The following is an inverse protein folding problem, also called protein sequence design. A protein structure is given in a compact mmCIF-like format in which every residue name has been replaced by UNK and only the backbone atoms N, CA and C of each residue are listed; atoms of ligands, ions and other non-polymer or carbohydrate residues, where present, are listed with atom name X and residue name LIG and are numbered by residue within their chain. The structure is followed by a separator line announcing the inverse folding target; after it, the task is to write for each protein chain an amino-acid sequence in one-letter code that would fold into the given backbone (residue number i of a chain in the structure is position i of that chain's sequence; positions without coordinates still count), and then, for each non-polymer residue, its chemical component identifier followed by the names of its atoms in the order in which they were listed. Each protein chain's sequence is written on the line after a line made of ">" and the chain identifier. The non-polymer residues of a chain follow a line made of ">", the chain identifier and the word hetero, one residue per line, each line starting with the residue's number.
data_IF_205053480329
#
_entry.id   IF_205053480329
#
_cell.length_a   1.000
_cell.length_b   1.000
_cell.length_c   1.000
_cell.angle_alpha   90.00
_cell.angle_beta   90.00
_cell.angle_gamma   90.00
#
_symmetry.space_group_name_H-M   'P 1'
#
loop_
_entity.id
_entity.type
_entity.pdbx_description
1 polymer ?
#
# COMPACT_ATOMS: atom_id res chain seq x y z
N UNK A 1 85.30 21.30 -33.12
CA UNK A 1 84.20 21.11 -33.80
C UNK A 1 83.04 19.95 -32.70
N UNK A 2 82.13 20.07 -32.25
CA UNK A 2 80.96 19.49 -31.94
C UNK A 2 80.76 18.10 -32.41
N UNK A 3 79.92 17.08 -32.07
CA UNK A 3 79.50 16.86 -30.31
C UNK A 3 79.39 14.77 -30.26
N UNK A 4 79.24 15.06 -28.71
CA UNK A 4 77.92 14.54 -28.49
C UNK A 4 77.81 12.59 -29.25
N UNK A 5 77.78 11.67 -28.27
CA UNK A 5 76.22 11.24 -27.03
C UNK A 5 77.08 10.46 -25.90
N UNK A 6 76.14 11.05 -24.47
CA UNK A 6 75.73 9.93 -23.64
C UNK A 6 74.79 9.10 -23.83
N UNK A 7 74.74 7.57 -23.90
CA UNK A 7 73.81 7.37 -23.21
C UNK A 7 73.06 6.94 -22.32
N UNK A 8 72.00 7.59 -21.87
CA UNK A 8 70.80 7.48 -20.88
C UNK A 8 70.44 6.29 -20.61
N UNK A 9 70.20 5.32 -19.53
CA UNK A 9 69.36 4.12 -19.28
C UNK A 9 68.40 4.63 -18.31
N UNK A 10 66.82 4.76 -18.87
CA UNK A 10 65.92 5.03 -18.62
C UNK A 10 65.34 3.46 -17.59
N UNK A 11 65.12 3.68 -16.29
CA UNK A 11 64.46 2.37 -15.37
C UNK A 11 62.70 2.83 -15.68
N UNK A 12 62.28 1.83 -16.28
CA UNK A 12 60.82 2.04 -15.56
C UNK A 12 60.49 1.93 -14.61
N UNK A 13 59.40 2.49 -13.93
CA UNK A 13 59.05 2.32 -12.71
C UNK A 13 57.44 1.93 -13.00
N UNK A 14 57.09 0.85 -12.79
CA UNK A 14 55.70 0.13 -12.88
C UNK A 14 54.94 0.58 -12.03
N UNK A 15 53.78 1.72 -11.73
CA UNK A 15 52.82 1.82 -10.84
C UNK A 15 51.45 0.87 -10.42
N UNK A 16 51.80 0.31 -9.37
CA UNK A 16 50.73 -0.73 -8.91
C UNK A 16 49.41 -0.19 -8.84
N UNK A 17 48.49 -0.11 -9.87
CA UNK A 17 47.22 0.37 -9.52
C UNK A 17 45.98 -0.27 -8.94
N UNK A 18 45.86 -0.02 -7.36
CA UNK A 18 45.20 -0.71 -6.63
C UNK A 18 43.22 -0.07 -6.67
N UNK A 19 42.35 -1.06 -7.48
CA UNK A 19 41.16 -0.79 -7.28
C UNK A 19 40.85 -0.20 -5.84
N UNK A 20 40.46 0.87 -5.71
CA UNK A 20 39.95 1.64 -4.88
C UNK A 20 38.20 1.20 -5.36
N UNK A 21 36.91 0.36 -5.59
CA UNK A 21 35.79 0.65 -5.25
C UNK A 21 35.37 1.40 -4.62
N UNK A 22 35.65 2.84 -4.51
CA UNK A 22 34.60 3.58 -3.95
C UNK A 22 33.09 2.93 -3.70
N UNK A 23 32.82 2.34 -2.59
CA UNK A 23 31.26 2.33 -2.29
C UNK A 23 30.09 3.60 -2.91
N UNK A 24 28.99 2.89 -3.64
CA UNK A 24 28.69 3.91 -3.94
C UNK A 24 27.41 4.77 -3.31
N UNK A 25 28.11 6.45 -3.07
CA UNK A 25 27.54 7.22 -1.81
C UNK A 25 26.08 7.34 -1.62
N UNK A 26 25.38 6.69 -2.06
CA UNK A 26 24.36 6.22 -2.35
C UNK A 26 23.60 5.45 -1.11
N UNK A 27 24.77 4.14 -0.15
CA UNK A 27 24.10 3.23 0.36
C UNK A 27 24.68 3.62 1.49
N UNK A 28 25.29 4.93 1.98
CA UNK A 28 25.52 5.24 2.99
C UNK A 28 24.91 6.77 3.96
N UNK A 29 24.21 7.06 3.00
CA UNK A 29 23.18 8.48 3.20
C UNK A 29 22.13 7.96 3.83
N UNK A 30 21.72 6.55 3.79
CA UNK A 30 20.39 6.59 4.74
C UNK A 30 20.32 6.43 5.67
N UNK A 31 21.88 6.46 6.29
CA UNK A 31 21.84 6.17 8.31
C UNK A 31 21.86 7.62 8.94
N UNK A 32 21.77 8.88 8.27
CA UNK A 32 21.93 10.47 8.39
C UNK A 32 20.74 11.44 8.22
N UNK A 33 19.95 10.96 6.68
CA UNK A 33 18.71 11.61 6.21
C UNK A 33 17.62 10.66 7.26
N UNK A 34 16.89 11.44 8.21
CA UNK A 34 15.52 11.05 8.81
C UNK A 34 14.61 10.24 7.90
N UNK A 35 14.39 11.34 6.40
CA UNK A 35 13.71 10.74 5.55
C UNK A 35 14.11 9.54 4.74
N UNK A 36 12.82 8.68 4.31
CA UNK A 36 13.07 7.68 3.23
C UNK A 36 13.72 8.64 1.76
N UNK A 37 14.49 7.90 0.59
CA UNK A 37 13.88 8.11 -0.53
C UNK A 37 12.63 8.49 -1.07
N UNK A 38 12.61 9.39 -2.47
CA UNK A 38 11.35 9.70 -2.99
C UNK A 38 10.79 8.25 -3.49
N UNK A 39 9.29 8.43 -3.67
CA UNK A 39 8.31 8.17 -4.41
C UNK A 39 9.05 6.91 -5.60
N UNK A 40 9.84 6.31 -5.89
CA UNK A 40 10.29 5.74 -7.43
C UNK A 40 9.76 4.40 -7.25
N UNK A 41 8.62 4.03 -8.22
CA UNK A 41 8.45 2.41 -8.42
C UNK A 41 7.40 2.06 -7.63
N UNK A 42 7.54 0.89 -7.71
CA UNK A 42 6.01 0.03 -6.57
C UNK A 42 7.43 -0.17 -5.15
N UNK A 43 6.13 -0.46 -4.49
CA UNK A 43 6.85 -0.88 -2.49
C UNK A 43 8.03 -1.21 -2.36
N UNK A 44 8.25 -2.53 -3.14
CA UNK A 44 9.52 -3.49 -3.27
C UNK A 44 10.64 -2.87 -3.06
N UNK A 45 10.80 -1.60 -3.55
CA UNK A 45 12.17 -0.27 -4.08
C UNK A 45 12.52 0.43 -3.10
N UNK A 46 11.27 0.43 -1.99
CA UNK A 46 10.93 1.58 -1.41
C UNK A 46 12.54 1.77 0.06
N UNK A 47 12.21 2.44 0.74
CA UNK A 47 13.34 2.29 2.03
C UNK A 47 12.61 1.71 2.91
N UNK A 48 13.90 0.56 3.56
CA UNK A 48 12.91 -0.28 4.52
C UNK A 48 13.54 0.22 5.86
N UNK A 49 12.42 0.08 6.63
CA UNK A 49 12.76 0.15 8.32
C UNK A 49 12.22 -1.76 8.62
N UNK A 50 12.69 -1.77 10.22
CA UNK A 50 12.00 -2.22 10.95
C UNK A 50 11.21 -2.03 12.30
N UNK A 51 11.30 -1.28 12.10
CA UNK A 51 10.39 -0.27 13.45
C UNK A 51 9.84 0.66 13.02
N UNK A 52 8.28 1.24 13.16
CA UNK A 52 7.50 2.19 12.88
C UNK A 52 7.86 3.73 13.32
N UNK A 53 8.78 3.64 14.76
CA UNK A 53 9.07 5.43 15.18
C UNK A 53 10.35 5.59 14.54
N UNK A 54 10.80 5.20 13.66
CA UNK A 54 12.12 5.27 12.75
C UNK A 54 11.19 6.32 11.55
N UNK A 55 10.19 6.50 11.18
CA UNK A 55 9.44 7.24 10.18
C UNK A 55 8.65 8.20 11.20
N UNK A 56 8.58 8.65 12.55
CA UNK A 56 8.55 9.45 13.23
C UNK A 56 9.58 10.96 13.07
N UNK A 57 10.59 10.21 12.74
CA UNK A 57 11.66 11.44 12.51
C UNK A 57 11.93 12.22 11.26
N UNK A 58 10.83 11.72 10.35
CA UNK A 58 10.58 12.24 9.40
C UNK A 58 9.38 13.11 9.11
N UNK A 59 9.55 14.43 8.77
CA UNK A 59 8.42 15.44 9.15
C UNK A 59 8.11 15.61 7.15
N UNK A 60 8.20 14.81 6.58
CA UNK A 60 8.22 15.07 5.25
C UNK A 60 6.62 13.74 5.33
N UNK A 61 5.50 14.38 4.35
CA UNK A 61 4.82 12.84 3.84
C UNK A 61 5.40 12.00 3.46
N UNK A 62 4.83 10.60 3.54
CA UNK A 62 5.40 9.05 3.66
C UNK A 62 4.01 8.40 2.79
N UNK A 63 4.28 7.90 1.72
CA UNK A 63 3.67 6.48 1.20
C UNK A 63 4.40 5.84 2.13
N UNK A 64 3.52 4.01 2.50
CA UNK A 64 4.35 3.20 3.66
C UNK A 64 3.54 2.24 3.48
N UNK A 65 4.03 0.90 3.24
CA UNK A 65 3.82 -0.49 3.38
C UNK A 65 4.08 -1.58 4.09
N UNK A 66 3.31 -2.36 4.07
CA UNK A 66 3.43 -3.35 5.39
C UNK A 66 3.45 -4.44 4.78
N UNK A 67 3.25 -5.91 5.41
CA UNK A 67 2.29 -6.90 5.73
C UNK A 67 1.11 -7.07 6.64
N UNK A 68 0.09 -6.84 6.08
CA UNK A 68 -1.35 -6.94 6.77
C UNK A 68 -1.05 -7.93 8.13
N UNK A 69 -0.54 -9.15 8.08
CA UNK A 69 -0.95 -10.48 8.76
C UNK A 69 0.39 -10.24 9.65
N UNK A 70 1.42 -9.15 9.74
CA UNK A 70 2.87 -8.89 10.89
C UNK A 70 2.43 -8.09 11.43
N UNK A 71 1.90 -7.84 12.67
CA UNK A 71 1.03 -7.03 13.56
C UNK A 71 2.37 -6.10 14.23
N UNK A 72 2.30 -5.09 13.88
CA UNK A 72 3.03 -3.65 14.15
C UNK A 72 3.30 -3.38 15.88
N UNK A 73 1.89 -4.11 16.52
CA UNK A 73 2.13 -3.82 18.17
C UNK A 73 2.70 -5.15 18.61
N UNK A 74 3.13 -5.96 17.95
CA UNK A 74 3.56 -7.22 18.69
C UNK A 74 5.14 -7.08 19.03
N UNK A 75 6.01 -7.20 19.92
CA UNK A 75 7.29 -7.08 19.90
C UNK A 75 7.92 -8.34 19.27
N UNK A 76 7.64 -9.68 18.98
CA UNK A 76 7.93 -10.65 18.88
C UNK A 76 8.06 -10.68 17.19
N UNK A 77 7.41 -9.92 16.91
CA UNK A 77 7.23 -10.16 15.22
C UNK A 77 7.94 -9.13 14.75
N UNK A 78 9.16 -9.71 13.56
CA UNK A 78 9.84 -8.25 12.99
C UNK A 78 9.13 -8.02 11.67
N UNK A 79 8.63 -7.23 11.65
CA UNK A 79 8.03 -6.25 10.44
C UNK A 79 9.02 -5.54 9.62
N UNK A 80 8.39 -6.16 8.13
CA UNK A 80 9.31 -5.06 7.67
C UNK A 80 8.66 -3.75 6.97
N UNK A 81 8.81 -2.61 7.37
CA UNK A 81 7.98 -1.18 6.75
C UNK A 81 8.62 -1.10 5.68
N UNK A 82 7.96 -0.58 4.83
CA UNK A 82 8.76 0.47 3.20
C UNK A 82 8.10 1.31 3.31
N UNK A 83 9.01 2.47 3.10
CA UNK A 83 8.25 3.67 2.92
C UNK A 83 8.94 4.48 1.82
N UNK A 84 8.14 5.56 1.85
CA UNK A 84 9.02 6.55 0.46
C UNK A 84 8.16 7.28 0.59
N UNK A 85 8.91 9.24 0.68
CA UNK A 85 8.52 10.61 0.44
C UNK A 85 7.86 10.84 -0.73
N UNK A 86 6.68 12.07 -1.00
CA UNK A 86 6.53 12.64 -2.12
C UNK A 86 7.42 14.27 -1.92
N UNK A 87 7.83 14.17 -2.94
CA UNK A 87 8.84 15.15 -3.03
C UNK A 87 9.51 16.05 -1.90
N UNK A 88 10.83 16.45 -1.68
CA UNK A 88 11.59 17.46 -0.92
C UNK A 88 11.10 18.79 -1.43
N UNK A 89 10.62 19.66 -0.54
CA UNK A 89 9.99 20.75 0.07
C UNK A 89 9.04 20.62 1.30
N UNK A 90 10.10 21.24 2.49
CA UNK A 90 9.28 21.76 3.37
C UNK A 90 8.98 23.04 3.51
N UNK A 91 7.61 23.15 3.21
CA UNK A 91 6.78 24.16 4.02
C UNK A 91 6.94 25.44 2.70
N UNK A 92 6.49 25.30 1.39
CA UNK A 92 6.11 26.65 0.43
C UNK A 92 5.50 25.99 -0.31
N UNK A 93 3.90 26.75 -0.70
CA UNK A 93 3.34 26.66 -1.81
C UNK A 93 2.55 25.20 -2.23
N UNK A 94 1.57 24.81 -2.14
CA UNK A 94 1.07 24.19 -2.90
C UNK A 94 0.53 24.45 -4.19
N UNK A 95 1.00 24.77 -4.94
CA UNK A 95 0.68 24.94 -6.05
C UNK A 95 1.13 23.18 -7.31
N UNK A 96 0.61 22.83 -6.95
CA UNK A 96 0.38 21.04 -8.25
C UNK A 96 1.45 21.35 -8.89
N UNK A 97 3.04 20.26 -8.22
CA UNK A 97 3.84 19.80 -8.92
C UNK A 97 4.14 18.61 -8.69
N UNK A 98 3.57 17.78 -9.38
CA UNK A 98 4.48 16.67 -9.83
C UNK A 98 4.90 15.70 -8.79
N UNK A 99 4.14 14.72 -8.31
CA UNK A 99 4.45 13.69 -7.71
C UNK A 99 6.02 12.83 -8.65
N UNK A 100 7.34 12.69 -8.29
CA UNK A 100 8.24 12.31 -8.66
C UNK A 100 7.83 11.13 -9.59
N UNK A 101 7.21 10.64 -10.69
CA UNK A 101 7.20 9.59 -11.21
C UNK A 101 6.95 8.03 -10.57
N UNK A 102 5.74 8.24 -10.31
CA UNK A 102 4.80 7.17 -9.84
C UNK A 102 4.34 6.58 -11.42
N UNK A 103 5.16 6.05 -11.82
CA UNK A 103 4.40 5.32 -12.89
C UNK A 103 3.44 5.66 -13.88
N UNK A 104 3.72 6.98 -14.97
CA UNK A 104 3.11 8.17 -15.97
C UNK A 104 1.80 6.67 -16.61
N UNK A 105 0.80 6.76 -15.84
CA UNK A 105 -0.35 6.90 -16.80
C UNK A 105 -0.25 8.22 -17.63
N UNK A 106 0.40 8.45 -18.96
CA UNK A 106 0.17 9.41 -19.66
C UNK A 106 -0.75 10.52 -19.61
N UNK A 107 -1.17 11.41 -19.36
CA UNK A 107 -2.31 12.50 -19.49
C UNK A 107 -2.81 12.90 -18.25
N UNK A 108 -1.63 13.80 -17.29
CA UNK A 108 -2.92 14.12 -15.87
C UNK A 108 -3.61 15.26 -16.47
N UNK A 109 -5.13 14.84 -17.00
CA UNK A 109 -6.81 15.66 -16.68
C UNK A 109 -7.71 14.98 -17.21
N UNK A 110 -7.75 14.05 -16.48
CA UNK A 110 -8.76 12.39 -16.31
C UNK A 110 -8.97 11.62 -15.14
N UNK A 111 -9.76 11.56 -14.45
CA UNK A 111 -10.23 10.35 -14.31
C UNK A 111 -10.58 9.19 -14.63
N UNK A 112 -9.72 8.35 -15.14
CA UNK A 112 -9.22 7.62 -16.06
C UNK A 112 -9.60 6.23 -15.24
N UNK A 113 -10.80 5.82 -15.37
CA UNK A 113 -11.11 4.37 -15.33
C UNK A 113 -9.73 3.25 -15.22
N UNK A 114 -9.64 2.46 -14.64
CA UNK A 114 -8.89 1.24 -14.38
C UNK A 114 -9.55 0.44 -15.68
N UNK A 115 -10.52 0.11 -15.97
CA UNK A 115 -11.48 -0.52 -16.32
C UNK A 115 -12.95 0.15 -17.69
N UNK A 116 -13.20 0.42 -18.81
CA UNK A 116 -14.39 0.56 -19.53
C UNK A 116 -15.55 0.24 -19.00
N UNK A 117 -15.56 -1.18 -18.24
CA UNK A 117 -16.30 -1.89 -17.76
C UNK A 117 -16.59 -1.45 -16.42
N UNK A 118 -16.14 -0.71 -15.52
CA UNK A 118 -16.34 0.08 -14.64
C UNK A 118 -17.63 0.87 -14.70
N UNK A 119 -18.86 0.42 -13.74
CA UNK A 119 -19.95 0.87 -13.43
C UNK A 119 -19.93 2.00 -12.68
N UNK A 120 -20.68 3.62 -12.91
CA UNK A 120 -20.73 4.47 -11.71
C UNK A 120 -22.07 3.84 -11.17
N UNK A 121 -22.02 4.50 -10.08
CA UNK A 121 -23.41 4.61 -9.04
C UNK A 121 -23.27 5.15 -7.78
N UNK A 122 -24.10 5.85 -7.19
CA UNK A 122 -24.16 6.48 -5.84
C UNK A 122 -24.49 5.48 -4.81
N UNK A 123 -23.65 5.65 -4.08
CA UNK A 123 -23.54 5.40 -2.41
C UNK A 123 -23.78 5.78 -1.30
N UNK A 124 -23.67 5.27 -0.53
CA UNK A 124 -23.79 6.20 1.18
C UNK A 124 -22.39 5.44 1.72
N UNK A 125 -21.53 6.11 2.29
CA UNK A 125 -20.93 5.64 3.05
C UNK A 125 -20.80 6.11 4.99
N UNK A 126 -20.32 5.14 5.44
CA UNK A 126 -20.42 5.40 6.87
C UNK A 126 -19.34 5.97 7.78
N UNK A 127 -19.20 6.84 8.16
CA UNK A 127 -18.51 7.71 8.77
C UNK A 127 -18.83 7.04 10.17
N UNK A 128 -17.63 7.21 11.05
CA UNK A 128 -17.43 7.18 12.58
C UNK A 128 -16.18 7.95 12.69
N UNK A 129 -16.20 9.06 13.70
CA UNK A 129 -15.27 9.60 14.45
C UNK A 129 -15.70 9.29 16.15
N UNK A 130 -14.25 9.63 16.88
CA UNK A 130 -14.07 9.83 18.15
C UNK A 130 -12.48 10.55 18.18
N UNK A 131 -12.67 10.75 20.02
CA UNK A 131 -11.91 11.82 20.11
C UNK A 131 -12.03 13.73 20.15
N UNK A 132 -10.93 14.19 20.67
CA UNK A 132 -11.20 15.16 20.75
C UNK A 132 -10.95 15.95 18.85
N UNK A 133 -10.79 16.95 18.02
CA UNK A 133 -10.27 17.31 17.28
C UNK A 133 -8.91 17.53 17.39
N UNK A 134 -8.20 17.48 16.20
CA UNK A 134 -6.82 17.30 16.49
C UNK A 134 -5.93 18.39 16.07
N UNK A 135 -5.07 18.75 16.18
CA UNK A 135 -4.18 20.02 15.38
C UNK A 135 -3.64 19.63 14.37
N UNK A 136 -4.22 18.43 13.79
CA UNK A 136 -3.37 18.43 12.32
C UNK A 136 -3.99 17.98 11.34
N UNK A 137 -5.25 18.79 10.85
CA UNK A 137 -6.86 18.98 10.30
C UNK A 137 -5.56 18.92 8.96
N UNK A 138 -4.56 19.39 8.22
CA UNK A 138 -3.75 19.77 6.99
C UNK A 138 -2.92 19.19 6.68
N UNK A 139 -2.46 18.08 8.05
CA UNK A 139 -1.59 17.19 7.48
C UNK A 139 -2.13 16.02 7.51
N UNK A 140 -3.58 15.70 7.96
CA UNK A 140 -4.56 14.80 7.74
C UNK A 140 -4.76 14.58 6.09
N UNK A 141 -5.11 16.33 5.84
CA UNK A 141 -5.95 16.31 4.52
C UNK A 141 -4.69 15.93 3.22
N UNK A 142 -3.53 16.27 3.73
CA UNK A 142 -2.22 15.96 2.72
C UNK A 142 -1.87 14.76 2.92
N UNK A 143 -2.40 13.65 3.69
CA UNK A 143 -1.80 12.47 4.09
C UNK A 143 -3.11 11.71 3.18
N UNK A 144 -4.21 11.95 3.32
CA UNK A 144 -5.75 11.47 2.04
C UNK A 144 -4.78 11.85 0.69
N UNK A 145 -4.79 13.02 0.40
CA UNK A 145 -4.23 13.70 -0.69
C UNK A 145 -2.96 13.18 -1.34
N UNK A 146 -2.44 12.62 -0.46
CA UNK A 146 -1.27 11.55 -1.19
C UNK A 146 -1.56 9.65 -1.38
N UNK A 147 -2.65 9.52 -0.94
CA UNK A 147 -3.00 7.93 -1.11
C UNK A 147 -3.87 8.36 -2.33
N UNK A 148 -4.46 9.23 -1.99
CA UNK A 148 -5.80 9.77 -3.42
C UNK A 148 -4.89 9.57 -4.68
N UNK A 149 -4.16 10.55 -4.82
CA UNK A 149 -2.64 9.89 -6.37
C UNK A 149 -2.29 9.20 -6.32
N UNK A 150 -1.67 8.19 -5.00
CA UNK A 150 -1.07 7.09 -5.40
C UNK A 150 -2.11 5.94 -6.07
N UNK A 151 -3.59 5.79 -5.08
CA UNK A 151 -4.24 4.88 -5.94
C UNK A 151 -4.62 4.98 -6.59
N UNK A 152 -5.49 6.30 -6.98
CA UNK A 152 -6.34 6.47 -8.36
C UNK A 152 -5.23 6.37 -9.30
N UNK A 153 -4.14 6.02 -9.95
CA UNK A 153 -3.46 5.71 -11.08
C UNK A 153 -3.08 4.14 -10.94
N UNK A 154 -3.20 3.61 -10.10
CA UNK A 154 -3.12 2.41 -9.62
C UNK A 154 -4.36 1.28 -9.37
N UNK A 155 -4.63 0.37 -10.67
CA UNK A 155 -5.54 -0.62 -10.81
C UNK A 155 -5.27 -1.99 -9.84
N UNK A 156 -4.19 -2.21 -9.39
CA UNK A 156 -3.81 -3.44 -8.57
C UNK A 156 -3.61 -3.26 -7.43
N UNK A 157 -3.75 -2.47 -7.09
CA UNK A 157 -3.45 -1.93 -5.46
C UNK A 157 -4.22 -1.76 -4.88
N UNK A 158 -4.87 -3.27 -3.54
CA UNK A 158 -6.09 -3.01 -2.59
C UNK A 158 -5.64 -2.09 -1.63
N UNK A 159 -4.54 -1.70 -1.31
CA UNK A 159 -4.25 -0.82 0.00
C UNK A 159 -3.06 -0.38 0.25
N UNK A 160 -2.90 0.79 0.87
CA UNK A 160 -1.80 1.92 1.14
C UNK A 160 -2.23 2.17 2.46
N UNK A 161 -0.76 3.12 2.83
CA UNK A 161 -0.93 3.67 3.91
C UNK A 161 -0.48 5.02 3.69
N UNK A 162 -0.44 5.77 4.31
CA UNK A 162 0.26 7.44 4.33
C UNK A 162 0.48 8.39 5.92
N UNK A 163 1.91 8.75 6.00
CA UNK A 163 2.06 9.40 7.43
C UNK A 163 2.28 10.47 6.64
N UNK A 164 1.73 11.50 7.74
CA UNK A 164 2.04 13.05 7.54
C UNK A 164 1.83 13.45 8.97
N UNK A 165 3.19 14.23 9.62
CA UNK A 165 3.23 14.90 10.74
C UNK A 165 2.01 14.15 11.93
N UNK A 166 2.41 12.82 12.22
CA UNK A 166 1.32 12.62 13.29
C UNK A 166 0.07 12.10 12.82
N UNK A 167 -0.06 12.20 11.85
CA UNK A 167 -1.81 11.41 11.06
C UNK A 167 -0.84 10.29 10.25
N UNK A 168 -1.67 9.45 10.77
CA UNK A 168 -1.62 7.86 9.89
C UNK A 168 -2.81 7.95 9.22
N UNK A 169 -2.84 7.59 7.69
CA UNK A 169 -3.94 7.08 6.81
C UNK A 169 -3.85 5.30 6.27
N UNK A 170 -4.86 5.15 6.50
CA UNK A 170 -4.56 3.74 5.76
C UNK A 170 -6.17 3.69 4.97
N UNK A 171 -6.02 2.89 3.90
CA UNK A 171 -7.09 2.53 2.60
C UNK A 171 -7.49 1.44 2.40
N UNK A 172 -8.42 0.75 2.35
CA UNK A 172 -8.33 -0.64 1.69
C UNK A 172 -9.48 -0.17 0.43
N UNK A 173 -8.99 -0.77 -0.69
CA UNK A 173 -10.51 -1.36 -1.99
C UNK A 173 -10.22 -2.39 -2.67
N UNK A 174 -11.25 -3.34 -1.94
CA UNK A 174 -11.64 -4.42 -2.55
C UNK A 174 -11.31 -4.45 -4.06
N UNK A 175 -11.12 -5.81 -4.65
CA UNK A 175 -10.78 -6.19 -5.93
C UNK A 175 -12.29 -5.60 -7.28
N UNK A 176 -13.00 -5.57 -6.63
CA UNK A 176 -14.21 -5.36 -7.54
C UNK A 176 -14.69 -4.02 -7.92
N UNK A 177 -13.84 -2.70 -6.70
CA UNK A 177 -13.59 -1.55 -6.67
C UNK A 177 -12.78 -1.17 -7.80
N UNK A 178 -13.52 -0.03 -8.55
CA UNK A 178 -12.41 1.00 -9.71
C UNK A 178 -11.74 1.78 -9.01
N UNK A 179 -10.34 1.93 -8.40
CA UNK A 179 -10.00 2.62 -7.76
C UNK A 179 -9.86 4.03 -8.51
N UNK A 180 -9.72 4.13 -10.10
CA UNK A 180 -9.36 4.80 -10.99
C UNK A 180 -10.43 5.94 -10.79
N UNK A 181 -12.12 5.47 -10.54
CA UNK A 181 -13.11 5.96 -10.16
C UNK A 181 -13.35 6.52 -8.87
N UNK A 182 -13.22 5.69 -8.29
CA UNK A 182 -13.48 5.37 -6.82
C UNK A 182 -13.26 6.38 -6.08
N UNK A 183 -11.61 6.00 -5.89
CA UNK A 183 -10.85 6.50 -4.67
C UNK A 183 -10.77 8.59 -4.86
N UNK A 184 -10.37 8.99 -6.32
CA UNK A 184 -10.86 10.22 -5.98
C UNK A 184 -12.06 11.20 -5.86
N UNK A 185 -13.35 10.66 -5.89
CA UNK A 185 -14.45 10.93 -5.55
C UNK A 185 -14.62 10.88 -4.03
N UNK A 186 -14.50 9.52 -3.38
CA UNK A 186 -14.25 9.21 -2.02
C UNK A 186 -13.44 10.30 -1.12
N UNK A 187 -12.23 10.24 -2.02
CA UNK A 187 -11.07 11.12 -1.21
C UNK A 187 -11.59 12.82 -0.83
N UNK A 188 -12.32 13.79 -2.10
CA UNK A 188 -12.79 14.64 -2.24
C UNK A 188 -13.87 15.19 -1.19
N UNK A 189 -14.80 13.97 -0.94
CA UNK A 189 -15.64 14.24 -0.09
C UNK A 189 -15.00 14.04 1.72
N UNK A 190 -14.24 12.88 1.83
CA UNK A 190 -13.60 13.08 2.95
C UNK A 190 -12.72 14.05 3.57
N UNK A 191 -12.01 14.52 2.60
CA UNK A 191 -10.70 15.99 2.97
C UNK A 191 -11.56 17.21 3.01
N UNK A 192 -12.93 17.50 2.74
CA UNK A 192 -13.78 18.26 2.53
C UNK A 192 -14.60 17.98 4.53
N UNK A 193 -14.84 17.04 4.84
CA UNK A 193 -15.56 16.83 5.86
C UNK A 193 -13.97 17.16 7.12
N UNK A 194 -12.72 16.61 6.69
CA UNK A 194 -11.73 16.79 7.83
C UNK A 194 -11.09 18.24 7.83
N UNK A 195 -11.28 19.13 6.64
CA UNK A 195 -11.38 20.82 6.06
C UNK A 195 -12.47 21.41 6.96
N UNK A 196 -13.50 21.07 7.22
CA UNK A 196 -14.84 21.50 7.65
C UNK A 196 -14.32 22.56 9.06
N UNK A 197 -13.68 23.85 8.52
CA UNK A 197 -13.57 24.81 9.40
C UNK A 197 -15.21 25.77 10.42
N UNK A 198 -15.69 25.10 10.21
CA UNK A 198 -17.03 25.22 11.08
C UNK A 198 -17.33 24.15 11.77
N UNK A 199 -16.56 22.91 11.54
CA UNK A 199 -16.97 21.66 12.82
C UNK A 199 -14.98 21.87 13.54
N UNK A 200 -14.87 21.40 14.71
CA UNK A 200 -14.01 21.11 15.72
C UNK A 200 -12.67 20.56 14.15
N UNK A 201 -12.27 20.15 13.74
CA UNK A 201 -11.48 19.80 12.80
C UNK A 201 -11.62 18.39 12.32
N UNK A 202 -10.07 17.72 12.27
CA UNK A 202 -10.22 16.84 12.16
C UNK A 202 -9.88 15.73 13.34
N UNK A 203 -10.89 14.62 13.42
CA UNK A 203 -10.68 13.91 14.72
C UNK A 203 -9.51 12.97 14.97
N UNK A 204 -9.57 12.44 16.31
CA UNK A 204 -8.31 11.98 16.58
C UNK A 204 -8.50 10.59 16.22
N UNK A 205 -9.78 9.92 15.60
CA UNK A 205 -10.11 8.31 14.95
C UNK A 205 -10.75 8.76 14.17
N UNK A 206 -11.01 8.64 12.79
CA UNK A 206 -12.06 8.91 11.69
C UNK A 206 -11.87 7.12 11.34
N UNK A 207 -13.20 6.74 10.70
CA UNK A 207 -13.51 5.44 9.85
C UNK A 207 -14.96 6.02 8.89
N UNK A 208 -14.77 5.90 7.43
CA UNK A 208 -15.12 5.99 6.59
C UNK A 208 -14.99 4.30 5.90
N UNK A 209 -16.19 4.01 5.93
CA UNK A 209 -16.28 2.57 5.18
C UNK A 209 -17.66 2.52 4.48
N UNK A 210 -17.84 1.89 3.31
CA UNK A 210 -18.76 0.86 2.83
C UNK A 210 -18.40 -0.46 2.62
N UNK A 211 -19.23 -1.22 3.48
CA UNK A 211 -19.62 -2.69 3.44
C UNK A 211 -20.84 -3.00 2.88
N UNK A 212 -20.19 -4.26 2.63
CA UNK A 212 -21.47 -5.15 2.17
C UNK A 212 -21.35 -6.41 2.99
N UNK A 213 -22.77 -7.34 3.04
CA UNK A 213 -22.59 -8.39 3.83
C UNK A 213 -21.68 -8.92 3.75
N UNK A 214 -21.25 -9.37 5.11
CA UNK A 214 -20.11 -10.34 5.82
C UNK A 214 -19.98 -11.77 4.29
N UNK A 215 -18.32 -11.42 4.01
CA UNK A 215 -17.36 -12.41 3.74
C UNK A 215 -17.14 -12.04 2.28
N UNK A 216 -17.05 -11.06 1.72
CA UNK A 216 -16.07 -10.20 0.53
C UNK A 216 -15.98 -9.39 0.59
N UNK A 217 -14.53 -9.48 0.96
CA UNK A 217 -13.53 -7.94 1.01
C UNK A 217 -13.70 -7.50 -0.34
N UNK A 218 -13.77 -8.18 -1.44
CA UNK A 218 -14.27 -7.28 -2.85
C UNK A 218 -14.72 -6.36 -3.28
N UNK A 219 -15.84 -5.97 -2.25
CA UNK A 219 -16.96 -4.74 -2.19
C UNK A 219 -16.69 -3.61 -1.21
N UNK A 220 -15.74 -4.39 -0.61
CA UNK A 220 -15.38 -3.61 1.02
C UNK A 220 -14.45 -2.10 0.43
N UNK A 221 -15.02 -1.04 0.98
CA UNK A 221 -14.07 0.31 0.38
C UNK A 221 -13.99 1.09 1.84
N UNK A 222 -13.04 1.14 2.71
CA UNK A 222 -12.56 1.59 4.14
C UNK A 222 -11.24 2.61 3.96
N UNK A 223 -11.28 3.71 4.90
CA UNK A 223 -9.94 4.83 4.96
C UNK A 223 -10.15 4.56 6.26
N UNK A 224 -9.32 4.40 7.07
CA UNK A 224 -8.84 4.38 8.77
C UNK A 224 -7.83 5.70 8.47
N UNK A 225 -8.40 7.22 9.77
CA UNK A 225 -7.61 7.83 10.15
C UNK A 225 -7.21 7.90 11.32
N UNK A 226 -6.02 7.81 12.02
CA UNK A 226 -5.41 8.08 13.14
C UNK A 226 -4.17 9.18 13.67
N UNK A 227 -4.75 10.05 14.12
CA UNK A 227 -4.27 11.34 14.24
C UNK A 227 -3.27 11.52 16.22
N UNK A 228 -3.62 10.70 16.53
CA UNK A 228 -2.87 9.93 17.62
C UNK A 228 -1.37 9.21 17.52
N UNK A 229 -1.20 9.42 16.19
CA UNK A 229 -0.11 8.30 15.59
C UNK A 229 -0.11 6.82 16.28
N UNK A 230 -0.91 5.80 15.97
CA UNK A 230 -1.11 4.63 15.97
C UNK A 230 -1.33 3.71 14.69
N UNK A 231 -0.53 3.23 14.33
CA UNK A 231 -0.39 2.42 12.82
C UNK A 231 -0.65 1.09 13.22
N UNK A 232 -0.86 0.56 14.40
CA UNK A 232 -1.49 -0.52 14.97
C UNK A 232 -2.85 -0.30 14.71
N UNK A 233 -3.55 0.62 14.73
CA UNK A 233 -5.44 0.64 14.67
C UNK A 233 -5.42 0.76 13.49
N UNK A 234 -4.60 1.47 12.83
CA UNK A 234 -5.16 1.75 11.36
C UNK A 234 -4.61 0.74 10.50
N UNK A 235 -3.42 -0.77 10.94
CA UNK A 235 -3.27 -1.12 10.23
C UNK A 235 -4.61 -2.56 10.46
N UNK A 236 -5.02 -2.63 12.00
CA UNK A 236 -6.31 -3.73 12.72
C UNK A 236 -7.47 -3.09 11.60
N UNK A 237 -8.02 -1.51 11.04
CA UNK A 237 -8.96 -1.89 10.39
C UNK A 237 -9.02 -2.30 9.06
N UNK A 238 -7.49 -1.85 8.31
CA UNK A 238 -7.15 -2.45 7.29
C UNK A 238 -7.57 -3.81 6.96
N UNK A 239 -7.00 -4.48 8.00
CA UNK A 239 -6.72 -5.90 8.16
C UNK A 239 -8.13 -6.63 8.04
N UNK A 240 -9.06 -5.87 8.92
CA UNK A 240 -10.48 -5.90 9.30
C UNK A 240 -11.24 -6.01 8.10
N UNK A 241 -11.35 -5.28 6.75
CA UNK A 241 -11.89 -4.80 6.08
C UNK A 241 -11.26 -5.98 4.76
N UNK A 242 -9.77 -6.30 4.49
CA UNK A 242 -9.14 -7.53 3.62
C UNK A 242 -9.82 -8.50 4.23
N UNK A 243 -10.21 -8.90 5.44
CA UNK A 243 -11.25 -10.25 5.69
C UNK A 243 -12.84 -10.63 5.45
N UNK A 244 -12.83 -9.54 4.84
CA UNK A 244 -14.53 -8.87 4.44
C UNK A 244 -15.38 -8.43 5.51
N UNK A 245 -14.88 -8.06 6.78
CA UNK A 245 -15.47 -7.58 7.88
C UNK A 245 -15.49 -5.91 7.81
N UNK A 246 -16.54 -5.35 8.17
CA UNK A 246 -16.28 -3.98 8.83
C UNK A 246 -15.19 -3.92 10.05
N UNK A 247 -15.40 -2.95 10.37
CA UNK A 247 -14.63 -2.04 11.67
C UNK A 247 -15.98 -1.48 12.62
N UNK A 248 -15.89 -2.43 13.45
CA UNK A 248 -17.02 -2.27 14.14
C UNK A 248 -16.35 -0.89 15.42
N UNK A 249 -17.06 -0.06 15.24
CA UNK A 249 -16.70 1.14 16.08
C UNK A 249 -17.85 0.83 17.33
N UNK A 250 -17.02 1.20 18.56
CA UNK A 250 -17.74 1.71 19.89
C UNK A 250 -18.28 2.24 20.35
N UNK A 251 -18.94 2.22 20.96
CA UNK A 251 -20.27 3.42 22.19
C UNK A 251 -19.23 4.96 22.16
N UNK A 252 -17.92 4.64 22.04
CA UNK A 252 -17.30 5.66 21.93
C UNK A 252 -17.23 6.68 20.62
N UNK A 253 -17.84 5.96 19.84
CA UNK A 253 -17.62 7.09 18.08
C UNK A 253 -19.11 7.62 18.04
N UNK A 254 -18.88 8.75 17.35
CA UNK A 254 -20.09 9.79 16.59
C UNK A 254 -20.40 9.00 15.38
N UNK A 255 -21.38 8.57 15.46
CA UNK A 255 -21.90 7.75 14.13
C UNK A 255 -22.89 9.50 12.30
N UNK A 256 -21.81 8.96 11.60
CA UNK A 256 -22.81 9.29 10.44
C UNK A 256 -22.76 9.20 9.10
N UNK A 257 -23.23 9.62 7.92
CA UNK A 257 -22.85 9.26 6.68
C UNK A 257 -22.79 10.14 5.39
N UNK A 258 -22.05 10.02 4.43
CA UNK A 258 -21.64 10.65 3.72
C UNK A 258 -22.61 10.16 2.59
N UNK A 259 -23.92 10.81 2.02
CA UNK A 259 -24.67 10.53 0.86
C UNK A 259 -24.45 10.85 -0.74
N UNK A 260 -24.89 10.16 -1.41
CA UNK A 260 -25.14 10.07 -2.71
C UNK A 260 -23.26 10.11 -3.08
N UNK A 261 -22.56 9.74 -2.77
CA UNK A 261 -20.60 9.59 -2.95
C UNK A 261 -21.20 8.62 -4.37
N UNK A 262 -20.23 9.46 -5.43
CA UNK A 262 -19.91 8.77 -6.98
C UNK A 262 -19.17 7.09 -6.45
N UNK A 263 -19.27 6.42 -7.05
CA UNK A 263 -18.68 5.02 -6.81
C UNK A 263 -18.74 4.04 -7.98
N UNK A 264 -17.28 3.66 -8.18
CA UNK A 264 -17.23 2.25 -9.63
C UNK A 264 -16.50 1.41 -8.95
N UNK A 265 -17.88 0.17 -9.71
CA UNK A 265 -17.65 -0.84 -9.42
C UNK A 265 -17.85 -1.75 -10.81
N UNK A 266 -16.72 -3.01 -11.19
CA UNK A 266 -16.73 -4.15 -12.31
C UNK A 266 -18.14 -4.79 -11.74
N UNK A 267 -18.68 -5.03 -13.23
CA UNK A 267 -19.84 -5.13 -12.78
C UNK A 267 -20.01 -7.04 -12.58
N UNK A 268 -18.91 -7.70 -12.68
CA UNK A 268 -19.01 -9.22 -12.29
C UNK A 268 -17.48 -9.38 -11.78
N UNK A 269 -17.33 -10.81 -10.96
CA UNK A 269 -16.38 -10.71 -10.15
C UNK A 269 -15.00 -10.44 -11.09
N UNK A 270 -14.10 -9.77 -10.09
CA UNK A 270 -12.93 -9.49 -11.42
C UNK A 270 -11.99 -10.53 -11.55
N UNK A 271 -12.03 -11.55 -12.56
CA UNK A 271 -11.58 -12.93 -13.14
C UNK A 271 -10.18 -12.23 -12.78
N UNK A 272 -9.70 -13.29 -11.81
CA UNK A 272 -8.24 -13.36 -11.32
C UNK A 272 -7.36 -13.36 -12.70
N UNK A 273 -6.87 -12.24 -13.07
CA UNK A 273 -6.37 -12.59 -14.63
C UNK A 273 -5.28 -13.32 -14.47
N UNK A 274 -5.52 -14.95 -15.47
CA UNK A 274 -4.19 -15.34 -15.57
C UNK A 274 -3.07 -14.62 -15.66
N UNK A 275 -2.10 -15.03 -14.94
CA UNK A 275 -0.83 -14.69 -15.53
C UNK A 275 -0.80 -15.49 -17.04
N UNK A 276 -0.62 -14.54 -18.12
CA UNK A 276 -0.28 -14.92 -19.80
C UNK A 276 1.07 -14.91 -19.68
N UNK A 277 1.61 -15.46 -19.36
CA UNK A 277 2.92 -16.43 -19.85
C UNK A 277 3.12 -16.70 -21.45
N UNK A 278 3.59 -15.36 -21.72
CA UNK A 278 3.67 -15.25 -23.26
C UNK A 278 4.68 -16.61 -23.58
N UNK A 279 3.88 -17.54 -23.59
CA UNK A 279 4.87 -18.53 -24.69
C UNK A 279 5.16 -18.06 -25.80
N UNK A 280 6.14 -17.23 -26.46
CA UNK A 280 6.54 -16.84 -27.89
C UNK A 280 6.50 -18.36 -28.28
N UNK A 281 5.65 -19.09 -29.12
CA UNK A 281 5.98 -19.93 -29.77
C UNK A 281 6.45 -19.59 -30.85
N UNK A 282 7.74 -19.21 -31.23
CA UNK A 282 9.21 -19.27 -32.57
C UNK A 282 8.81 -20.55 -33.06
N UNK A 283 8.21 -20.38 -34.29
CA UNK A 283 7.95 -21.45 -35.44
C UNK A 283 9.10 -21.60 -35.75
N UNK A 284 9.72 -22.81 -35.18
CA UNK A 284 11.10 -22.84 -36.01
C UNK A 284 11.07 -24.63 -36.80
N UNK A 285 11.18 -24.13 -38.02
CA UNK A 285 10.87 -25.72 -38.80
C UNK A 285 12.05 -26.25 -39.08
N UNK A 286 12.01 -27.86 -38.18
CA UNK A 286 13.13 -28.30 -38.70
C UNK A 286 12.28 -29.79 -38.83
N UNK A 287 12.50 -30.70 -39.79
CA UNK A 287 11.91 -31.91 -40.64
C UNK A 287 13.27 -33.01 -39.91
N UNK A 288 12.97 -33.84 -38.84
CA UNK A 288 13.36 -35.37 -39.65
C UNK A 288 13.20 -36.64 -38.55
N UNK A 289 12.25 -37.51 -39.44
CA UNK A 289 12.75 -38.82 -38.91
C UNK A 289 12.31 -39.14 -37.16
N UNK A 290 11.65 -40.35 -36.92
CA UNK A 290 11.14 -41.28 -36.59
C UNK A 290 11.95 -42.07 -35.79
N UNK A 291 12.95 -42.30 -34.48
CA UNK A 291 12.72 -43.42 -34.12
C UNK A 291 12.33 -43.37 -32.18
N UNK A 292 11.80 -44.77 -31.60
CA UNK A 292 11.23 -44.58 -30.84
C UNK A 292 12.37 -45.11 -29.78
N UNK A 293 12.28 -44.43 -28.17
CA UNK A 293 12.91 -44.79 -27.04
C UNK A 293 11.73 -44.56 -25.44
N UNK A 294 11.85 -45.50 -25.20
CA UNK A 294 11.51 -45.28 -24.10
C UNK A 294 11.85 -45.15 -22.32
N UNK A 295 11.04 -44.43 -21.42
CA UNK A 295 11.12 -44.60 -19.75
C UNK A 295 11.62 -42.86 -19.44
N UNK A 296 11.31 -42.44 -18.21
CA UNK A 296 10.12 -42.67 -17.40
C UNK A 296 9.84 -41.45 -16.62
N UNK A 297 8.34 -41.61 -15.81
CA UNK A 297 7.75 -40.46 -15.24
C UNK A 297 6.65 -41.19 -14.43
N UNK A 298 7.11 -40.76 -13.41
CA UNK A 298 6.52 -41.21 -11.59
C UNK A 298 4.99 -40.51 -11.32
N UNK A 299 4.05 -41.64 -11.41
CA UNK A 299 3.25 -41.65 -10.60
C UNK A 299 2.52 -40.26 -9.88
N UNK A 300 1.61 -39.64 -10.33
CA UNK A 300 0.37 -38.96 -9.94
C UNK A 300 0.12 -39.44 -8.34
N UNK A 301 0.03 -38.48 -7.61
CA UNK A 301 -0.39 -38.61 -6.05
C UNK A 301 -1.81 -37.97 -6.07
N UNK A 302 -2.99 -38.69 -5.76
CA UNK A 302 -4.24 -38.61 -5.77
C UNK A 302 -4.41 -38.88 -4.13
N UNK A 303 -4.95 -37.69 -3.59
CA UNK A 303 -5.55 -38.19 -2.13
C UNK A 303 -6.64 -37.81 -2.56
N UNK A 304 -7.72 -39.54 -1.67
CA UNK A 304 -8.88 -39.46 -1.13
C UNK A 304 -9.47 -39.04 0.08
N UNK A 305 -10.77 -38.14 -0.19
CA UNK A 305 -11.34 -37.46 0.78
C UNK A 305 -11.54 -38.32 2.15
N UNK A 306 -11.02 -37.78 3.12
CA UNK A 306 -11.48 -38.08 4.34
C UNK A 306 -13.09 -38.03 5.00
N UNK A 307 -14.15 -38.63 4.93
CA UNK A 307 -15.43 -38.25 5.63
C UNK A 307 -14.99 -38.42 7.18
N UNK A 308 -15.75 -36.87 7.92
CA UNK A 308 -15.36 -36.69 9.15
C UNK A 308 -16.74 -36.60 9.21
N UNK A 309 -17.44 -37.46 9.99
CA UNK A 309 -18.32 -38.02 11.00
C UNK A 309 -17.77 -36.65 12.68
N UNK A 310 -19.10 -35.75 12.17
CA UNK A 310 -19.44 -35.06 13.28
C UNK A 310 -20.20 -35.57 14.93
N UNK A 311 -19.39 -35.52 15.86
CA UNK A 311 -19.71 -35.80 17.25
C UNK A 311 -20.37 -34.57 17.71
N UNK A 312 -21.24 -34.47 17.82
CA UNK A 312 -23.02 -33.81 18.50
C UNK A 312 -21.74 -33.52 20.18
N UNK A 313 -21.30 -32.32 20.67
CA UNK A 313 -21.45 -32.22 21.93
C UNK A 313 -22.45 -31.29 22.67
N UNK A 314 -23.47 -31.33 23.40
CA UNK A 314 -24.35 -30.33 23.51
C UNK A 314 -23.52 -29.49 25.51
N UNK A 315 -23.37 -28.39 25.30
CA UNK A 315 -23.02 -27.83 26.24
C UNK A 315 -24.07 -27.08 26.66
N UNK A 316 -24.20 -27.63 28.04
CA UNK A 316 -25.10 -27.34 29.12
C UNK A 316 -25.17 -25.79 29.85
N UNK A 317 -26.27 -25.32 29.44
CA UNK A 317 -27.19 -23.98 30.43
C UNK A 317 -26.40 -24.18 31.81
N UNK A 318 -26.16 -23.39 32.26
CA UNK A 318 -26.18 -23.32 34.07
C UNK A 318 -26.43 -21.90 34.13
N UNK A 319 -27.65 -21.23 34.79
CA UNK A 319 -28.31 -20.63 35.25
C UNK A 319 -27.93 -19.91 36.53
N UNK A 320 -27.21 -18.93 37.03
CA UNK A 320 -26.98 -18.53 38.46
C UNK A 320 -27.28 -17.41 39.05
N UNK A 321 -28.39 -16.99 38.82
CA UNK A 321 -29.49 -16.11 39.75
C UNK A 321 -28.49 -16.06 41.44
N UNK A 322 -28.06 -14.68 41.48
CA UNK A 322 -28.04 -14.41 42.82
C UNK A 322 -28.63 -13.11 42.94
N UNK A 323 -29.23 -12.04 43.68
CA UNK A 323 -29.27 -11.00 44.13
C UNK A 323 -28.87 -10.58 45.32
N UNK A 324 -28.11 -9.83 45.87
CA UNK A 324 -27.90 -8.83 46.80
C UNK A 324 -28.14 -7.51 46.58
#
# INVERSE_FOLDING_TARGET
>A
MLPHRRAQAATAAALLALPTSVPSVSAYHSKFNACPALCDGPPETWTSYNEVQRLDACQQHMLVDFPLQDPLGDPSTTVKIRACTSDETGAADLESTDLGTLSRRDEFNSTSLCDSDASSSTVSLDVSTSGEASDFTWATADALALISNYLSVSCDLKQTFSYSTGSIVGVFSGAAIDNGGTVPSVMAEVIAIVNDTAGPGAPEQMVVQRCVEEGSSSHIFGIAIDNNSSFTWVQQAVEAWSNGTCVNVTSDFASSTIDDTEFYEYTHPAAARPNTTSADKSTTTASSSSTSSTSLGMKSCVIPGAKMTAIWVPVALSYLILHS
#
